data_IF_800367215668
#
_entry.id   IF_800367215668
#
_cell.length_a   1.000
_cell.length_b   1.000
_cell.length_c   1.000
_cell.angle_alpha   90.00
_cell.angle_beta   90.00
_cell.angle_gamma   90.00
#
_symmetry.space_group_name_H-M   'P 1'
#
loop_
_entity.id
_entity.type
_entity.pdbx_description
1 polymer ?
#
# COMPACT_ATOMS: atom_id res chain seq x y z
N UNK A 1 -14.86 0.64 -8.66
CA UNK A 1 -15.22 1.15 -7.07
C UNK A 1 -14.41 0.48 -6.47
N UNK A 2 -13.06 0.84 -4.91
CA UNK A 2 -11.93 0.25 -4.97
C UNK A 2 -11.73 0.47 -3.31
N UNK A 3 -11.08 -0.49 -2.69
CA UNK A 3 -10.60 0.05 -1.22
C UNK A 3 -9.31 0.37 -1.81
N UNK A 4 -9.21 1.71 -1.07
CA UNK A 4 -7.84 2.15 -1.14
C UNK A 4 -6.92 2.26 1.01
N UNK A 5 -6.04 1.97 0.53
CA UNK A 5 -5.07 2.19 1.87
C UNK A 5 -4.02 3.15 1.74
N UNK A 6 -3.76 3.96 2.68
CA UNK A 6 -2.64 4.38 2.94
C UNK A 6 -1.57 3.98 4.01
N UNK A 7 -0.31 3.82 2.98
CA UNK A 7 0.95 3.27 3.78
C UNK A 7 1.25 4.01 4.59
N UNK A 8 1.64 4.68 5.82
CA UNK A 8 2.81 4.89 6.33
C UNK A 8 3.81 4.69 6.67
N UNK A 9 4.62 5.31 6.29
CA UNK A 9 5.96 5.71 6.32
C UNK A 9 6.76 6.48 7.16
N UNK A 10 7.55 6.14 7.86
CA UNK A 10 9.05 6.95 8.58
C UNK A 10 10.30 6.51 8.25
N UNK A 11 10.79 7.44 7.82
CA UNK A 11 12.38 7.34 7.55
C UNK A 11 12.19 5.88 5.71
N UNK A 12 11.54 6.38 5.04
CA UNK A 12 11.56 5.18 3.73
C UNK A 12 10.78 4.02 4.96
N UNK A 13 10.88 3.83 5.59
CA UNK A 13 10.72 2.55 6.08
C UNK A 13 8.89 2.35 6.55
N UNK A 14 8.20 1.68 5.89
CA UNK A 14 6.56 1.15 6.66
C UNK A 14 6.89 0.99 7.90
N UNK A 15 5.07 1.68 8.40
CA UNK A 15 4.69 0.83 9.95
C UNK A 15 4.34 0.21 9.40
N UNK A 16 4.67 -0.96 10.71
CA UNK A 16 3.84 -2.32 10.90
C UNK A 16 2.35 -2.39 10.38
N UNK A 17 1.50 -1.32 11.27
CA UNK A 17 0.02 -1.42 11.47
C UNK A 17 0.10 -1.30 9.90
N UNK A 18 0.48 -0.44 8.66
CA UNK A 18 0.24 -0.28 7.49
C UNK A 18 0.36 -1.86 7.22
N UNK A 19 0.82 -2.89 7.41
CA UNK A 19 0.13 -4.36 6.86
C UNK A 19 -0.75 -4.88 7.36
N UNK A 20 -1.04 -4.48 8.46
CA UNK A 20 -2.44 -4.89 9.23
C UNK A 20 -3.87 -4.59 8.27
N UNK A 21 -3.69 -3.22 8.04
CA UNK A 21 -4.16 -2.56 7.42
C UNK A 21 -4.59 -3.09 5.98
N UNK A 22 -3.47 -3.35 5.18
CA UNK A 22 -3.29 -4.17 3.98
C UNK A 22 -4.09 -5.44 3.75
N UNK A 23 -3.89 -6.19 5.11
CA UNK A 23 -4.72 -7.13 5.23
C UNK A 23 -6.20 -7.52 5.22
N UNK A 24 -6.91 -6.24 6.15
CA UNK A 24 -8.13 -6.26 5.95
C UNK A 24 -8.90 -5.09 5.27
N UNK A 25 -8.23 -4.42 4.50
CA UNK A 25 -8.82 -3.86 3.29
C UNK A 25 -8.87 -5.05 2.42
N UNK A 26 -7.68 -5.88 1.67
CA UNK A 26 -8.05 -7.05 0.84
C UNK A 26 -9.20 -8.01 1.23
N UNK A 27 -9.61 -8.56 2.77
CA UNK A 27 -10.73 -9.04 3.32
C UNK A 27 -11.98 -7.93 2.69
N UNK A 28 -12.39 -6.69 3.25
CA UNK A 28 -13.19 -5.80 2.72
C UNK A 28 -13.43 -5.72 1.14
N UNK A 29 -12.45 -5.60 0.64
CA UNK A 29 -12.61 -5.36 -1.06
C UNK A 29 -12.78 -7.16 -1.72
N UNK A 30 -12.60 -8.16 -1.11
CA UNK A 30 -13.25 -9.54 -1.21
C UNK A 30 -14.46 -9.74 -1.00
N UNK A 31 -15.21 -8.91 0.34
CA UNK A 31 -16.56 -8.83 0.79
C UNK A 31 -17.32 -8.10 -0.26
N UNK A 32 -16.78 -7.53 -0.91
CA UNK A 32 -17.67 -6.18 -1.39
C UNK A 32 -17.27 -6.45 -3.28
N UNK A 33 -16.69 -7.34 -3.63
CA UNK A 33 -16.20 -7.61 -5.04
C UNK A 33 -15.25 -6.71 -5.76
N UNK A 34 -14.95 -5.98 -5.32
CA UNK A 34 -13.69 -4.56 -5.44
C UNK A 34 -12.21 -5.19 -5.50
N UNK A 35 -11.79 -4.40 -6.18
CA UNK A 35 -10.05 -4.11 -6.17
C UNK A 35 -9.55 -3.64 -4.83
N UNK A 36 -8.79 -3.83 -4.56
CA UNK A 36 -7.34 -3.39 -3.03
C UNK A 36 -6.27 -2.31 -3.96
N UNK A 37 -6.33 -1.30 -3.57
CA UNK A 37 -5.16 -0.44 -3.88
C UNK A 37 -4.27 0.09 -2.66
N UNK A 38 -3.06 0.24 -3.03
CA UNK A 38 -2.27 0.95 -1.63
C UNK A 38 -1.21 2.10 -2.09
N UNK A 39 -1.32 2.96 -1.45
CA UNK A 39 -0.29 4.45 -1.71
C UNK A 39 0.59 4.60 -0.97
N UNK A 40 1.91 4.63 -0.82
CA UNK A 40 2.84 5.52 -0.38
C UNK A 40 3.83 6.22 -0.88
N UNK A 41 3.47 7.37 -0.37
CA UNK A 41 4.46 8.58 -0.69
C UNK A 41 5.30 9.23 0.38
N UNK A 42 6.36 9.61 0.60
CA UNK A 42 7.76 10.18 0.35
C UNK A 42 8.91 9.85 -0.19
N UNK A 43 9.61 10.11 0.46
CA UNK A 43 11.25 10.25 0.13
C UNK A 43 11.84 8.39 0.48
N UNK A 44 12.75 7.93 -0.56
CA UNK A 44 13.58 6.76 -0.30
C UNK A 44 11.86 5.60 0.03
N UNK A 45 10.85 5.61 -0.51
CA UNK A 45 9.89 4.60 -0.57
C UNK A 45 9.97 3.30 -0.93
N UNK A 46 10.90 3.27 -2.17
CA UNK A 46 11.37 2.40 -2.90
C UNK A 46 11.29 0.72 -2.69
N UNK A 47 11.48 0.91 -1.25
CA UNK A 47 11.63 -0.72 -0.31
C UNK A 47 10.11 -1.09 0.20
N UNK A 48 9.12 0.05 0.66
CA UNK A 48 8.11 -0.45 0.73
C UNK A 48 7.13 -0.28 -0.75
N UNK A 49 7.53 0.17 -1.97
CA UNK A 49 7.00 0.03 -3.02
C UNK A 49 6.98 -1.10 -3.39
N UNK A 50 8.40 -1.87 -3.40
CA UNK A 50 8.68 -2.96 -3.76
C UNK A 50 7.92 -4.43 -3.17
N UNK A 51 7.66 -4.10 -1.67
CA UNK A 51 7.33 -5.05 -0.72
C UNK A 51 5.71 -5.22 -1.22
N UNK A 52 5.07 -3.92 -1.61
CA UNK A 52 3.50 -3.94 -1.84
C UNK A 52 3.59 -4.54 -3.01
N UNK A 53 4.57 -4.58 -3.94
CA UNK A 53 4.46 -5.73 -5.14
C UNK A 53 4.46 -6.94 -4.87
N UNK A 54 5.33 -7.19 -4.38
CA UNK A 54 5.67 -8.97 -3.90
C UNK A 54 4.65 -9.31 -2.99
N UNK A 55 3.78 -8.48 -2.52
CA UNK A 55 2.41 -9.21 -1.55
C UNK A 55 0.98 -9.35 -2.55
N UNK A 56 1.54 -9.69 -3.69
CA UNK A 56 0.56 -9.37 -4.79
C UNK A 56 0.25 -8.61 -5.59
N UNK A 57 -1.58 -8.31 -6.15
CA UNK A 57 -1.77 -7.32 -7.51
C UNK A 57 -2.34 -6.50 -6.24
N UNK A 58 -1.20 -5.02 -6.35
CA UNK A 58 -2.06 -3.99 -5.95
C UNK A 58 -2.24 -2.53 -7.10
N UNK A 59 -3.41 -2.65 -7.77
CA UNK A 59 -3.35 -1.97 -8.85
C UNK A 59 -2.88 -0.79 -9.03
N UNK A 60 -2.35 0.00 -8.06
CA UNK A 60 -1.74 1.33 -7.70
C UNK A 60 -0.52 1.21 -6.83
N UNK A 61 0.55 1.66 -7.08
CA UNK A 61 1.85 1.96 -6.45
C UNK A 61 1.92 3.48 -6.92
N UNK A 62 1.82 3.93 -6.59
CA UNK A 62 2.17 5.88 -6.35
C UNK A 62 3.38 5.87 -5.65
N UNK A 63 4.46 5.85 -5.67
CA UNK A 63 5.70 6.56 -5.17
C UNK A 63 6.35 7.69 -5.70
N UNK A 64 6.11 9.03 -4.91
CA UNK A 64 6.57 10.33 -5.49
C UNK A 64 7.87 10.61 -4.85
N UNK A 65 8.36 10.77 -5.70
CA UNK A 65 9.90 10.88 -5.26
C UNK A 65 10.43 12.45 -6.48
N UNK A 66 10.76 13.61 -5.96
CA UNK A 66 11.94 14.18 -6.08
C UNK A 66 12.65 15.03 -5.19
N UNK A 67 13.96 15.19 -5.01
CA UNK A 67 14.69 14.96 -3.81
C UNK A 67 14.39 16.33 -2.60
#
# INVERSE_FOLDING_TARGET
>A
MSVMIWVEQFEGRPTSTSWEVLGKARALASELGVTTGAIVLGSGVDAAARRLSAMGPTPFTCAMTPA
#
